data_IF_029182489357
#
_entry.id   IF_029182489357
#
_cell.length_a   1.000
_cell.length_b   1.000
_cell.length_c   1.000
_cell.angle_alpha   90.00
_cell.angle_beta   90.00
_cell.angle_gamma   90.00
#
_symmetry.space_group_name_H-M   'P 1'
#
loop_
_entity.id
_entity.type
_entity.pdbx_description
1 polymer ?
#
# COMPACT_ATOMS: atom_id res chain seq x y z
N UNK A 1 4.36 15.93 -12.51
CA UNK A 1 4.05 14.80 -11.78
C UNK A 1 2.15 15.13 -12.01
N UNK A 2 1.63 14.12 -12.51
CA UNK A 2 0.03 14.21 -12.07
C UNK A 2 -0.05 13.55 -10.92
N UNK A 3 -0.75 14.41 -10.38
CA UNK A 3 -1.09 13.39 -8.63
C UNK A 3 -2.48 12.65 -8.38
N UNK A 4 -1.54 11.61 -9.16
CA UNK A 4 -3.25 10.33 -9.81
C UNK A 4 -3.92 9.64 -8.59
N UNK A 5 -3.63 9.38 -7.18
CA UNK A 5 -3.55 9.37 -6.20
C UNK A 5 -4.89 10.55 -5.93
N UNK A 6 -4.90 11.49 -6.06
CA UNK A 6 -6.14 12.81 -5.97
C UNK A 6 -7.22 12.48 -6.95
N UNK A 7 -6.81 11.80 -7.89
CA UNK A 7 -8.02 11.65 -8.99
C UNK A 7 -8.91 10.60 -8.31
N UNK A 8 -10.26 10.64 -8.96
CA UNK A 8 -11.16 9.60 -9.29
C UNK A 8 -11.55 8.73 -9.86
N UNK A 9 -11.17 7.11 -10.25
CA UNK A 9 -12.28 6.68 -10.82
C UNK A 9 -13.37 7.05 -11.64
N UNK A 10 -13.49 6.75 -12.87
CA UNK A 10 -14.46 7.25 -13.70
C UNK A 10 -15.13 6.24 -14.07
N UNK A 11 -16.43 5.74 -14.52
CA UNK A 11 -16.95 4.80 -15.32
C UNK A 11 -16.14 4.43 -16.72
N UNK A 12 -15.65 3.51 -16.89
CA UNK A 12 -15.47 3.18 -18.38
C UNK A 12 -16.43 2.76 -19.45
N UNK A 13 -16.83 3.35 -20.47
CA UNK A 13 -18.22 2.84 -21.25
C UNK A 13 -17.65 1.59 -22.15
N UNK A 14 -17.83 0.55 -22.26
CA UNK A 14 -17.46 0.15 -23.54
C UNK A 14 -17.60 0.66 -25.23
N UNK A 15 -16.36 0.65 -25.92
CA UNK A 15 -16.04 1.28 -26.99
C UNK A 15 -15.15 2.35 -26.88
N UNK A 16 -14.68 2.35 -25.76
CA UNK A 16 -13.39 3.54 -25.40
C UNK A 16 -12.45 2.68 -25.74
N UNK A 17 -11.62 3.19 -26.33
CA UNK A 17 -10.08 2.14 -27.02
C UNK A 17 -9.13 2.33 -25.60
N UNK A 18 -8.73 1.24 -25.67
CA UNK A 18 -7.47 0.74 -24.54
C UNK A 18 -6.22 1.62 -24.65
N UNK A 19 -5.88 2.04 -23.37
CA UNK A 19 -4.54 3.04 -23.57
C UNK A 19 -3.58 2.70 -24.78
N UNK A 20 -2.80 3.55 -25.33
CA UNK A 20 -1.79 3.71 -26.26
C UNK A 20 -0.31 3.16 -25.64
N UNK A 21 0.59 2.37 -26.22
CA UNK A 21 1.75 1.77 -25.49
C UNK A 21 2.74 2.79 -24.59
N UNK A 22 2.73 4.20 -25.54
CA UNK A 22 3.74 5.56 -24.97
C UNK A 22 2.60 5.93 -23.50
N UNK A 23 1.60 6.04 -24.34
CA UNK A 23 1.13 6.77 -22.65
C UNK A 23 1.02 5.93 -21.28
N UNK A 24 0.92 4.39 -21.65
CA UNK A 24 1.50 3.31 -20.47
C UNK A 24 2.68 3.50 -19.68
N UNK A 25 3.28 3.98 -20.66
CA UNK A 25 5.14 3.95 -20.29
C UNK A 25 5.16 5.32 -19.56
N UNK A 26 4.17 6.78 -19.87
CA UNK A 26 4.26 7.63 -19.36
C UNK A 26 3.78 7.55 -18.01
N UNK A 27 2.38 6.78 -17.49
CA UNK A 27 1.63 6.85 -16.73
C UNK A 27 2.37 5.59 -15.61
N UNK A 28 3.64 4.55 -16.17
CA UNK A 28 4.16 3.77 -15.28
C UNK A 28 5.69 4.74 -14.67
N UNK A 29 5.76 5.63 -14.90
CA UNK A 29 6.70 6.59 -14.00
C UNK A 29 6.24 7.76 -12.91
N UNK A 30 4.91 7.24 -12.89
CA UNK A 30 3.92 7.39 -11.53
C UNK A 30 3.89 7.27 -10.41
N UNK A 31 4.05 5.30 -11.00
CA UNK A 31 3.66 4.42 -9.63
C UNK A 31 4.92 3.22 -9.99
N UNK A 32 5.35 3.38 -8.97
CA UNK A 32 6.50 2.90 -8.74
C UNK A 32 6.63 1.52 -8.02
N UNK A 33 7.50 0.56 -9.06
CA UNK A 33 7.20 -0.78 -8.90
C UNK A 33 6.46 -1.22 -8.97
N UNK A 34 5.10 -1.00 -10.14
CA UNK A 34 4.42 -1.47 -11.16
C UNK A 34 4.80 -2.23 -12.22
N UNK A 35 4.74 -3.05 -12.83
CA UNK A 35 4.99 -3.65 -13.75
C UNK A 35 3.96 -4.12 -14.79
N UNK A 36 4.18 -3.38 -16.38
CA UNK A 36 3.12 -3.94 -17.33
C UNK A 36 3.00 -5.47 -17.86
N UNK A 37 2.23 -5.88 -18.26
CA UNK A 37 1.63 -7.36 -18.94
C UNK A 37 1.13 -7.05 -19.79
N UNK A 38 1.94 -7.35 -21.34
CA UNK A 38 1.52 -7.62 -22.40
C UNK A 38 0.71 -6.32 -23.03
N UNK A 39 0.62 -4.85 -22.39
CA UNK A 39 0.20 -3.79 -22.73
C UNK A 39 -1.35 -4.06 -22.23
N UNK A 40 -1.72 -4.96 -21.16
CA UNK A 40 -3.17 -4.81 -20.95
C UNK A 40 -3.30 -4.96 -19.69
N UNK A 41 -2.67 -4.68 -18.74
CA UNK A 41 -2.44 -4.85 -17.10
C UNK A 41 -1.25 -4.73 -16.54
N UNK A 42 -1.61 -4.24 -15.20
CA UNK A 42 -0.32 -3.93 -14.39
C UNK A 42 -0.32 -4.31 -13.57
N UNK A 43 0.66 -4.76 -12.50
CA UNK A 43 0.90 -5.51 -11.66
C UNK A 43 2.12 -4.83 -10.78
N UNK A 44 1.59 -5.77 -9.34
CA UNK A 44 2.89 -5.42 -7.85
C UNK A 44 2.34 -5.95 -7.25
N UNK A 45 3.36 -6.79 -6.58
CA UNK A 45 3.44 -7.74 -5.34
C UNK A 45 4.27 -7.41 -4.03
N UNK A 46 3.44 -7.19 -3.46
CA UNK A 46 3.49 -5.95 -1.67
C UNK A 46 4.24 -7.75 -0.86
N UNK A 47 4.84 -7.38 -0.10
CA UNK A 47 5.10 -8.37 0.71
C UNK A 47 5.13 -8.41 2.58
N UNK A 48 4.34 -8.96 2.93
CA UNK A 48 4.29 -8.35 4.44
C UNK A 48 4.89 -9.79 5.85
N UNK A 49 4.75 -9.48 6.63
CA UNK A 49 5.79 -9.89 7.84
C UNK A 49 4.70 -11.20 7.68
N UNK A 50 3.62 -11.86 7.80
CA UNK A 50 2.82 -12.61 8.28
C UNK A 50 1.23 -12.80 7.10
N UNK A 51 0.77 -13.82 7.27
CA UNK A 51 -0.31 -13.92 6.50
C UNK A 51 -1.58 -13.28 6.97
N UNK A 52 -1.39 -12.64 8.19
CA UNK A 52 -2.66 -11.75 8.84
C UNK A 52 -2.59 -10.31 8.12
N UNK A 53 -0.90 -10.40 8.52
CA UNK A 53 -1.10 -8.68 7.57
C UNK A 53 -1.64 -8.33 6.26
N UNK A 54 -0.92 -9.32 5.69
CA UNK A 54 -1.44 -9.53 4.32
C UNK A 54 -2.59 -9.33 4.06
N UNK A 55 -3.67 -10.21 4.47
CA UNK A 55 -5.52 -10.11 4.48
C UNK A 55 -5.64 -8.91 4.90
N UNK A 56 -4.62 -8.54 5.73
CA UNK A 56 -5.81 -6.73 6.50
C UNK A 56 -5.48 -6.01 5.10
N UNK A 57 -3.93 -6.06 4.63
CA UNK A 57 -3.99 -5.02 3.62
C UNK A 57 -4.80 -5.86 2.52
N UNK A 58 -5.37 -6.42 2.22
CA UNK A 58 -6.52 -7.22 1.13
C UNK A 58 -7.74 -6.17 1.23
N UNK A 59 -7.75 -6.27 2.71
CA UNK A 59 -9.03 -6.13 3.08
C UNK A 59 -9.65 -4.39 3.02
N UNK A 60 -8.45 -3.61 3.31
CA UNK A 60 -8.31 -2.28 3.17
C UNK A 60 -8.24 -2.08 1.25
N UNK A 61 -7.41 -2.72 0.47
CA UNK A 61 -7.49 -2.78 -1.11
C UNK A 61 -8.99 -3.01 -1.45
N UNK A 62 -9.89 -3.96 -0.72
CA UNK A 62 -11.24 -3.90 -1.15
C UNK A 62 -12.12 -3.24 -0.70
N UNK A 63 -12.18 -2.40 0.01
CA UNK A 63 -12.40 -1.21 0.42
C UNK A 63 -12.64 -0.08 -0.26
N UNK A 64 -11.32 0.36 -1.02
CA UNK A 64 -10.79 0.97 -1.57
C UNK A 64 -11.44 0.81 -2.94
N UNK A 65 -11.53 -0.25 -3.63
CA UNK A 65 -12.17 -0.70 -4.84
C UNK A 65 -13.60 -0.74 -5.00
N UNK A 66 -14.05 -1.20 -3.95
CA UNK A 66 -15.66 -0.23 -3.61
C UNK A 66 -15.98 0.95 -3.91
N UNK A 67 -14.77 1.51 -3.10
CA UNK A 67 -15.00 3.07 -3.33
C UNK A 67 -15.07 3.87 -4.55
N UNK A 68 -14.26 3.25 -5.40
CA UNK A 68 -13.54 3.70 -6.71
C UNK A 68 -14.19 2.78 -7.57
N UNK A 69 -15.26 2.03 -7.18
CA UNK A 69 -15.83 1.43 -8.57
C UNK A 69 -14.80 0.36 -9.36
N UNK A 70 -13.59 0.19 -8.83
CA UNK A 70 -12.40 -0.14 -9.82
C UNK A 70 -12.07 -1.43 -9.21
N UNK A 71 -12.20 -2.74 -9.54
CA UNK A 71 -11.52 -3.91 -8.65
C UNK A 71 -10.26 -4.31 -9.46
N UNK A 72 -9.37 -4.81 -8.60
CA UNK A 72 -8.25 -5.22 -8.94
C UNK A 72 -8.81 -6.95 -8.93
N UNK A 73 -7.94 -8.13 -9.83
CA UNK A 73 -7.77 -9.28 -9.64
C UNK A 73 -6.43 -9.45 -8.51
N UNK A 74 -6.82 -10.05 -7.22
CA UNK A 74 -6.13 -10.56 -6.40
C UNK A 74 -5.72 -11.36 -5.65
N UNK A 75 -4.38 -11.52 -6.37
CA UNK A 75 -3.63 -13.04 -5.76
C UNK A 75 -3.10 -13.28 -4.27
N UNK A 76 -3.01 -14.07 -3.56
CA UNK A 76 -2.46 -14.36 -2.48
C UNK A 76 -1.79 -15.78 -2.51
N UNK A 77 -0.42 -14.88 -1.81
CA UNK A 77 0.64 -17.04 -1.61
C UNK A 77 1.27 -16.24 -0.31
N UNK A 78 0.45 -16.90 0.59
CA UNK A 78 1.02 -16.69 2.15
C UNK A 78 0.86 -15.16 2.67
N UNK A 79 2.44 -14.65 2.38
CA UNK A 79 2.17 -13.33 2.83
C UNK A 79 2.74 -12.52 1.80
N UNK A 80 2.32 -12.82 0.26
CA UNK A 80 2.58 -11.61 -0.59
C UNK A 80 1.73 -11.95 -1.43
N UNK A 81 0.98 -10.19 -2.13
CA UNK A 81 0.09 -10.34 -2.23
C UNK A 81 0.41 -9.77 -3.68
N UNK A 82 -0.45 -10.33 -4.86
CA UNK A 82 -0.27 -9.36 -6.09
C UNK A 82 -1.50 -8.98 -6.29
N UNK A 83 -1.39 -7.78 -6.82
CA UNK A 83 -2.81 -7.07 -7.50
C UNK A 83 -2.14 -6.59 -8.99
N UNK A 84 -3.47 -7.13 -10.14
CA UNK A 84 -3.42 -7.37 -11.16
C UNK A 84 -4.80 -6.00 -11.41
N UNK A 85 -4.26 -5.00 -12.11
CA UNK A 85 -5.33 -4.22 -12.71
C UNK A 85 -5.54 -3.88 -14.03
N UNK A 86 -6.56 -3.69 -14.37
CA UNK A 86 -6.82 -3.95 -16.12
C UNK A 86 -8.81 -3.26 -16.00
N UNK A 87 -9.00 -3.04 -16.87
CA UNK A 87 -10.12 -2.51 -17.08
C UNK A 87 -10.96 -3.35 -18.73
N UNK A 88 -11.60 -4.19 -17.65
CA UNK A 88 -12.74 -5.89 -18.79
C UNK A 88 -13.28 -4.67 -19.56
N UNK A 89 -14.00 -4.01 -19.29
CA UNK A 89 -14.97 -3.33 -20.07
C UNK A 89 -13.83 -2.73 -21.77
N UNK A 90 -13.24 -2.12 -21.23
CA UNK A 90 -12.23 -1.93 -23.04
C UNK A 90 -11.25 -3.08 -23.36
N UNK A 91 -10.76 -4.41 -22.55
CA UNK A 91 -9.81 -5.13 -22.84
C UNK A 91 -8.27 -4.88 -22.72
N UNK A 92 -7.73 -3.43 -21.80
CA UNK A 92 -6.83 -3.42 -21.71
C UNK A 92 -7.08 -2.38 -20.78
N UNK A 93 -6.09 -1.56 -20.89
CA UNK A 93 -5.71 -0.45 -19.62
C UNK A 93 -6.26 0.92 -20.14
N UNK A 94 -6.71 1.67 -18.67
CA UNK A 94 -7.25 3.15 -18.62
C UNK A 94 -6.66 4.13 -18.00
N UNK A 95 -6.57 4.89 -17.81
CA UNK A 95 -6.36 6.37 -16.48
C UNK A 95 -6.62 5.45 -14.90
N UNK A 96 -8.22 4.85 -15.16
CA UNK A 96 -8.37 3.80 -13.72
C UNK A 96 -7.25 2.77 -13.34
N UNK A 97 -6.62 2.43 -13.91
CA UNK A 97 -5.88 1.31 -13.55
C UNK A 97 -4.53 1.94 -12.85
N UNK A 98 -4.16 3.16 -13.10
CA UNK A 98 -3.01 3.84 -12.52
C UNK A 98 -3.45 4.55 -11.61
N UNK A 99 -5.01 5.16 -11.74
CA UNK A 99 -5.43 5.99 -10.15
C UNK A 99 -5.41 4.85 -9.14
N UNK A 100 -5.81 3.56 -9.56
CA UNK A 100 -5.83 2.30 -8.02
C UNK A 100 -4.67 2.16 -7.77
N UNK A 101 -3.43 1.78 -8.59
CA UNK A 101 -2.14 1.16 -7.87
C UNK A 101 -1.75 2.74 -7.37
N UNK A 102 -1.58 3.77 -7.70
CA UNK A 102 -1.33 5.11 -7.10
C UNK A 102 -1.66 5.06 -5.33
N UNK A 103 -3.55 4.70 -5.28
CA UNK A 103 -4.17 4.59 -3.76
C UNK A 103 -3.57 3.62 -3.29
N UNK A 104 -3.48 2.66 -4.18
CA UNK A 104 -2.71 1.34 -3.21
C UNK A 104 -1.34 1.02 -2.90
N UNK A 105 -0.63 1.94 -3.40
CA UNK A 105 0.84 2.17 -2.72
C UNK A 105 0.57 3.57 -1.77
N UNK A 106 -0.12 4.27 -2.01
CA UNK A 106 -0.36 5.23 -0.66
C UNK A 106 -0.66 4.78 0.75
N UNK A 107 -1.72 3.54 0.20
CA UNK A 107 -2.06 2.87 1.49
C UNK A 107 -1.12 2.23 2.15
N UNK A 108 -0.33 1.47 1.70
CA UNK A 108 1.05 0.79 2.15
C UNK A 108 1.89 1.69 2.59
N UNK A 109 2.38 2.50 1.96
CA UNK A 109 3.12 3.53 2.57
C UNK A 109 2.98 3.96 3.49
N UNK A 110 1.50 4.12 4.00
CA UNK A 110 0.95 4.54 4.95
C UNK A 110 1.09 3.89 6.20
N UNK A 111 0.94 2.81 6.45
CA UNK A 111 0.82 1.63 6.85
C UNK A 111 2.37 1.24 7.55
N UNK A 112 3.12 1.37 6.64
CA UNK A 112 5.25 1.04 6.62
C UNK A 112 5.19 2.51 7.92
N UNK A 113 4.66 4.04 7.55
CA UNK A 113 5.11 4.58 8.37
C UNK A 113 4.65 4.93 9.59
N UNK A 114 2.94 4.71 9.83
CA UNK A 114 2.69 3.61 11.03
C UNK A 114 3.05 3.02 11.95
N UNK A 115 3.70 1.87 11.31
CA UNK A 115 4.69 1.27 11.94
C UNK A 115 5.77 1.95 12.56
N UNK A 116 6.21 2.12 11.65
CA UNK A 116 7.74 2.94 12.42
C UNK A 116 7.35 3.91 12.94
N UNK A 117 6.97 4.33 13.26
CA UNK A 117 6.78 5.66 14.29
C UNK A 117 5.98 4.66 15.80
N UNK A 118 4.86 4.05 15.80
CA UNK A 118 4.25 3.08 16.73
C UNK A 118 5.79 2.55 17.09
N UNK A 119 6.72 1.71 16.55
CA UNK A 119 7.78 1.05 17.07
C UNK A 119 8.90 1.97 17.99
N UNK A 120 8.89 2.92 17.43
CA UNK A 120 10.26 4.03 18.34
C UNK A 120 9.59 5.11 18.95
N UNK A 121 8.32 4.63 19.21
CA UNK A 121 7.56 5.24 20.44
C UNK A 121 7.37 4.28 21.56
N UNK A 122 6.95 3.25 20.93
CA UNK A 122 7.26 2.20 22.27
C UNK A 122 8.79 1.91 22.99
N UNK A 123 9.63 1.86 21.99
CA UNK A 123 11.02 1.50 22.02
C UNK A 123 11.37 2.97 23.25
N UNK A 124 11.35 4.14 22.95
CA UNK A 124 11.32 5.25 23.49
C UNK A 124 10.82 4.85 25.49
N UNK A 125 9.64 4.62 25.30
CA UNK A 125 9.10 4.52 26.37
C UNK A 125 9.77 3.19 27.32
N UNK A 126 9.73 2.28 26.69
CA UNK A 126 10.61 1.22 27.53
C UNK A 126 11.56 1.43 27.94
N UNK A 127 12.71 2.44 27.37
CA UNK A 127 14.07 3.00 28.10
C UNK A 127 13.65 3.63 28.63
N UNK A 128 12.84 4.65 29.10
CA UNK A 128 12.27 5.46 29.71
C UNK A 128 11.80 5.00 31.23
N UNK A 129 11.46 3.99 31.24
CA UNK A 129 11.08 3.26 32.03
C UNK A 129 12.31 2.24 32.51
N UNK A 130 13.08 1.28 32.34
CA UNK A 130 14.34 1.10 32.28
C UNK A 130 15.31 2.05 33.20
N UNK A 131 15.27 3.36 32.85
CA UNK A 131 15.70 4.24 33.60
C UNK A 131 15.05 4.73 34.64
N UNK A 132 13.99 5.14 34.46
CA UNK A 132 13.23 5.35 36.19
C UNK A 132 13.62 4.33 36.94
N UNK A 133 13.19 2.88 36.97
CA UNK A 133 13.78 1.80 37.60
C UNK A 133 15.26 1.60 38.55
N UNK A 134 16.51 1.87 37.28
CA UNK A 134 17.51 1.96 37.75
C UNK A 134 17.69 3.10 38.71
N UNK A 135 17.31 4.17 38.56
CA UNK A 135 17.41 5.47 39.50
C UNK A 135 16.33 5.52 40.75
N UNK A 136 14.92 4.49 40.91
CA UNK A 136 14.87 4.36 41.95
C UNK A 136 15.43 3.09 42.71
N UNK A 137 16.14 2.35 42.12
CA UNK A 137 17.08 0.76 42.80
C UNK A 137 18.32 1.96 43.41
N UNK A 138 18.86 3.05 42.97
CA UNK A 138 20.08 3.54 43.29
C UNK A 138 19.19 4.53 44.31
N UNK A 139 18.42 4.89 44.59
CA UNK A 139 17.52 5.60 45.64
C UNK A 139 17.49 5.14 46.85
N UNK A 140 16.85 3.59 46.57
CA UNK A 140 17.05 2.87 47.86
C UNK A 140 17.98 2.38 48.15
N UNK A 141 18.76 1.93 47.32
CA UNK A 141 20.51 1.69 48.05
C UNK A 141 20.84 2.55 48.66
N UNK A 142 20.68 4.11 48.69
CA UNK A 142 21.58 5.13 49.44
C UNK A 142 21.17 4.95 50.61
N UNK A 143 19.18 4.69 50.66
CA UNK A 143 18.70 4.91 51.87
C UNK A 143 19.34 3.75 52.94
N UNK A 144 20.06 3.09 52.30
CA UNK A 144 20.13 1.56 53.24
C UNK A 144 21.81 1.74 53.67
N UNK A 145 22.90 2.21 52.97
CA UNK A 145 23.55 1.86 52.83
C UNK A 145 24.69 3.79 53.19
#
# INVERSE_FOLDING_TARGET
MANLAGKKCVPCEGGTPPMEAEKIQEYLKEVEGWEVKEDKLIQKTFKFKTFREAIDFVNQVANLAEDEGHHPDIIIRYSRVTFELTTHAIKGLSENDFIMASKIDLLHNWEEKVEKVVVKKLFSIRLLLAVVIVLALLLLWKRFF
#
